data_IF_326716683016
#
_entry.id   IF_326716683016
#
_cell.length_a   1.000
_cell.length_b   1.000
_cell.length_c   1.000
_cell.angle_alpha   90.00
_cell.angle_beta   90.00
_cell.angle_gamma   90.00
#
_symmetry.space_group_name_H-M   'P 1'
#
loop_
_entity.id
_entity.type
_entity.pdbx_description
1 polymer ?
#
# COMPACT_ATOMS: atom_id res chain seq x y z
N UNK A 1 -18.27 -13.63 -15.91
CA UNK A 1 -17.97 -12.22 -15.48
C UNK A 1 -17.01 -12.59 -14.10
N UNK A 2 -16.20 -11.71 -13.95
CA UNK A 2 -14.75 -11.56 -13.17
C UNK A 2 -15.95 -11.11 -11.59
N UNK A 3 -15.85 -11.81 -10.88
CA UNK A 3 -15.87 -11.10 -9.50
C UNK A 3 -15.19 -10.21 -9.12
N UNK A 4 -15.66 -8.98 -8.91
CA UNK A 4 -14.41 -8.13 -8.39
C UNK A 4 -14.82 -8.24 -6.76
N UNK A 5 -15.77 -8.77 -5.82
CA UNK A 5 -15.56 -8.68 -4.83
C UNK A 5 -14.80 -9.99 -4.24
N UNK A 6 -14.99 -11.07 -5.04
CA UNK A 6 -14.20 -12.16 -4.68
C UNK A 6 -12.60 -12.07 -4.74
N UNK A 7 -11.74 -11.20 -6.20
CA UNK A 7 -10.33 -10.50 -5.99
C UNK A 7 -10.33 -10.10 -4.95
N UNK A 8 -10.97 -9.03 -4.46
CA UNK A 8 -10.68 -8.19 -3.48
C UNK A 8 -10.59 -9.33 -2.31
N UNK A 9 -11.60 -9.70 -1.93
CA UNK A 9 -12.02 -10.47 -0.61
C UNK A 9 -10.47 -11.32 -0.69
N UNK A 10 -10.25 -12.00 -1.56
CA UNK A 10 -8.58 -12.72 -1.53
C UNK A 10 -7.63 -11.44 -1.29
N UNK A 11 -7.32 -10.65 -1.73
CA UNK A 11 -6.19 -9.74 -1.62
C UNK A 11 -6.27 -9.40 -0.12
N UNK A 12 -7.82 -8.56 0.42
CA UNK A 12 -7.82 -8.60 1.99
C UNK A 12 -7.05 -9.83 3.09
N UNK A 13 -7.50 -10.94 2.52
CA UNK A 13 -6.65 -12.16 3.12
C UNK A 13 -5.45 -12.53 2.84
N UNK A 14 -4.98 -12.29 1.95
CA UNK A 14 -3.32 -12.57 1.92
C UNK A 14 -2.74 -11.11 2.45
N UNK A 15 -3.38 -9.93 2.79
CA UNK A 15 -2.60 -9.10 3.50
C UNK A 15 -2.84 -9.25 5.01
N UNK A 16 -4.12 -10.19 4.98
CA UNK A 16 -4.49 -9.79 6.69
C UNK A 16 -3.55 -10.73 7.50
N UNK A 17 -2.63 -11.66 6.18
CA UNK A 17 -1.96 -13.01 7.34
C UNK A 17 -0.01 -12.37 7.81
N UNK A 18 -0.30 -10.93 7.65
CA UNK A 18 0.74 -10.05 8.12
C UNK A 18 0.61 -8.59 8.76
N UNK A 19 -0.29 -7.99 7.75
CA UNK A 19 -0.20 -6.94 8.33
C UNK A 19 -2.21 -6.82 9.47
N UNK A 20 -2.66 -6.19 10.08
CA UNK A 20 -3.35 -6.16 10.93
C UNK A 20 -4.77 -5.41 9.91
N UNK A 21 -5.70 -5.38 9.26
CA UNK A 21 -6.46 -5.27 8.38
C UNK A 21 -7.98 -4.76 9.61
N UNK A 22 -8.95 -3.56 9.06
CA UNK A 22 -9.92 -3.37 9.48
C UNK A 22 -11.11 -2.56 8.82
N UNK A 23 -12.40 -2.80 8.75
CA UNK A 23 -13.24 -2.01 8.13
C UNK A 23 -13.32 -2.57 6.46
N UNK A 24 -12.84 -4.23 6.42
CA UNK A 24 -12.92 -4.76 5.58
C UNK A 24 -14.51 -5.14 4.57
N UNK A 25 -14.67 -4.28 3.74
CA UNK A 25 -16.14 -4.01 3.05
C UNK A 25 -16.12 -4.60 1.58
N UNK A 26 -16.45 -5.54 1.61
CA UNK A 26 -15.59 -6.32 -0.06
C UNK A 26 -16.70 -6.12 -1.26
N UNK A 27 -18.17 -5.45 -0.53
CA UNK A 27 -19.19 -4.49 -1.70
C UNK A 27 -18.81 -3.35 -1.98
N UNK A 28 -17.95 -2.41 -1.27
CA UNK A 28 -17.19 -0.83 -2.19
C UNK A 28 -15.66 -1.20 -2.16
N UNK A 29 -15.08 -2.40 -1.89
CA UNK A 29 -13.86 -2.47 -2.41
C UNK A 29 -13.11 -1.73 -1.37
N UNK A 30 -13.29 -1.93 -0.20
CA UNK A 30 -12.24 -0.85 0.82
C UNK A 30 -11.90 -1.23 1.71
N UNK A 31 -10.95 -1.17 2.76
CA UNK A 31 -10.17 -1.58 4.35
C UNK A 31 -9.53 -0.69 4.31
N UNK A 32 -9.00 -0.93 5.41
CA UNK A 32 -7.95 -0.52 6.39
C UNK A 32 -6.65 -1.10 6.60
N UNK A 33 -5.25 -0.64 5.85
CA UNK A 33 -4.14 -1.74 6.87
C UNK A 33 -3.93 -0.74 8.06
N UNK A 34 -3.39 -1.40 8.48
CA UNK A 34 -2.63 -0.73 10.26
C UNK A 34 -1.24 -1.90 11.03
N UNK A 35 -0.31 -0.53 11.10
CA UNK A 35 0.41 -0.88 11.80
C UNK A 35 0.69 -0.26 12.97
N UNK A 36 1.60 0.06 13.53
CA UNK A 36 1.78 0.36 15.19
C UNK A 36 1.16 2.01 15.47
N UNK A 37 1.95 3.04 14.08
CA UNK A 37 1.72 4.27 14.08
C UNK A 37 0.79 4.68 13.08
N UNK A 38 0.42 3.77 12.01
CA UNK A 38 -0.98 4.40 11.35
C UNK A 38 -1.76 3.94 10.79
N UNK A 39 -2.75 4.43 9.91
CA UNK A 39 -3.53 3.41 9.36
C UNK A 39 -3.75 4.03 8.04
N UNK A 40 -3.97 2.53 6.92
CA UNK A 40 -3.92 3.50 5.67
C UNK A 40 -5.05 2.96 4.87
N UNK A 41 -6.18 3.78 4.45
CA UNK A 41 -7.21 3.38 3.46
C UNK A 41 -6.56 2.70 2.31
N UNK A 42 -7.02 1.58 1.99
CA UNK A 42 -7.18 0.76 0.66
C UNK A 42 -8.12 0.75 0.10
N UNK A 43 -8.63 1.44 -0.97
CA UNK A 43 -9.83 1.41 -2.03
C UNK A 43 -9.52 1.28 -3.34
N UNK A 44 -9.86 -0.25 -4.01
CA UNK A 44 -9.83 -1.23 -4.95
C UNK A 44 -11.57 -1.03 -5.31
N UNK A 45 -11.75 -0.01 -6.46
CA UNK A 45 -13.14 0.16 -7.01
C UNK A 45 -13.22 -1.08 -7.30
N UNK A 46 -14.16 -1.83 -7.04
CA UNK A 46 -14.91 -3.33 -7.88
C UNK A 46 -14.37 -3.45 -9.17
N UNK A 47 -15.24 -2.70 -10.25
CA UNK A 47 -15.19 -2.26 -11.42
C UNK A 47 -13.60 -2.27 -12.06
N UNK A 48 -12.64 -1.12 -11.49
CA UNK A 48 -11.46 -1.21 -11.50
C UNK A 48 -10.85 -1.65 -11.38
N UNK A 49 -10.91 -2.47 -10.34
CA UNK A 49 -9.99 -4.07 -10.05
C UNK A 49 -10.12 -5.27 -11.11
N UNK A 50 -11.72 -5.08 -11.33
CA UNK A 50 -11.30 -6.31 -12.17
C UNK A 50 -11.18 -5.71 -13.50
N UNK A 51 -10.95 -4.21 -14.10
CA UNK A 51 -10.52 -4.04 -15.62
C UNK A 51 -9.12 -4.55 -15.23
N UNK A 52 -7.99 -3.32 -13.82
CA UNK A 52 -6.78 -4.02 -13.33
C UNK A 52 -6.29 -5.05 -13.56
N UNK A 53 -7.01 -6.18 -12.78
CA UNK A 53 -6.50 -7.92 -13.27
C UNK A 53 -6.50 -7.69 -14.71
N UNK A 54 -7.65 -7.27 -15.56
CA UNK A 54 -7.23 -8.53 -16.88
C UNK A 54 -6.28 -7.44 -17.28
N UNK A 55 -5.95 -5.81 -16.98
CA UNK A 55 -4.56 -5.73 -17.83
C UNK A 55 -3.56 -6.61 -17.28
N UNK A 56 -3.11 -7.26 -16.63
CA UNK A 56 -2.29 -7.45 -15.84
C UNK A 56 -1.76 -9.13 -16.74
N UNK A 57 -0.44 -8.67 -17.57
CA UNK A 57 -0.41 -9.80 -18.56
C UNK A 57 1.31 -10.17 -18.15
N UNK A 58 1.93 -11.14 -19.21
CA UNK A 58 3.19 -11.54 -19.15
C UNK A 58 4.11 -10.36 -18.93
N UNK A 59 4.29 -9.20 -19.40
CA UNK A 59 5.01 -7.98 -19.16
C UNK A 59 4.83 -7.71 -17.45
N UNK A 60 4.10 -7.93 -16.66
CA UNK A 60 3.68 -7.55 -15.34
C UNK A 60 4.27 -8.71 -14.45
N UNK A 61 4.04 -9.78 -15.20
CA UNK A 61 4.35 -10.64 -14.29
C UNK A 61 4.86 -12.17 -15.38
N UNK A 62 6.15 -12.28 -15.54
CA UNK A 62 6.89 -13.68 -15.95
C UNK A 62 6.36 -14.60 -15.52
N UNK A 63 5.79 -15.30 -16.50
CA UNK A 63 5.40 -16.54 -16.58
C UNK A 63 3.67 -17.19 -16.82
N UNK A 64 3.43 -15.93 -16.43
CA UNK A 64 1.87 -15.92 -16.37
C UNK A 64 0.96 -16.70 -17.27
N UNK A 65 1.62 -16.41 -18.56
CA UNK A 65 0.86 -17.23 -19.44
C UNK A 65 0.56 -18.81 -19.47
N UNK A 66 1.79 -19.20 -19.04
CA UNK A 66 2.46 -20.89 -18.93
C UNK A 66 1.15 -21.70 -17.85
N UNK A 67 0.62 -21.05 -17.08
CA UNK A 67 -0.56 -21.00 -15.89
C UNK A 67 -1.77 -21.54 -16.50
N UNK A 68 -3.17 -22.79 -16.05
CA UNK A 68 -4.14 -22.73 -16.36
C UNK A 68 -4.92 -21.24 -15.87
N UNK A 69 -5.93 -20.54 -16.10
CA UNK A 69 -6.54 -19.73 -15.72
C UNK A 69 -6.41 -19.14 -14.40
N UNK A 70 -7.08 -20.38 -13.72
CA UNK A 70 -7.20 -20.07 -12.66
C UNK A 70 -6.06 -20.02 -11.68
N UNK A 71 -5.45 -20.83 -11.90
CA UNK A 71 -3.62 -20.23 -11.40
C UNK A 71 -3.07 -18.90 -11.57
N UNK A 72 -3.09 -18.32 -12.67
CA UNK A 72 -3.05 -17.37 -13.70
C UNK A 72 -3.76 -16.26 -12.46
N UNK A 73 -5.19 -16.46 -12.21
CA UNK A 73 -5.92 -15.67 -11.10
C UNK A 73 -5.14 -15.54 -9.90
N UNK A 74 -5.04 -16.27 -9.35
CA UNK A 74 -4.43 -16.39 -7.79
C UNK A 74 -3.31 -15.78 -8.01
N UNK A 75 -2.36 -15.74 -9.00
CA UNK A 75 -0.88 -15.06 -9.25
C UNK A 75 -1.24 -13.65 -9.38
N UNK A 76 -2.03 -12.93 -9.96
CA UNK A 76 -2.53 -11.65 -9.97
C UNK A 76 -2.87 -11.12 -8.87
N UNK A 77 -3.96 -11.60 -8.13
CA UNK A 77 -4.36 -11.54 -6.99
C UNK A 77 -3.18 -11.63 -6.07
N UNK A 78 -2.16 -12.65 -5.81
CA UNK A 78 -1.27 -12.21 -5.48
C UNK A 78 0.08 -10.85 -5.39
N UNK A 79 0.41 -10.75 -6.38
CA UNK A 79 0.83 -9.92 -7.38
C UNK A 79 0.36 -7.95 -6.82
N UNK A 80 -0.78 -7.98 -6.91
CA UNK A 80 -1.86 -6.83 -6.53
C UNK A 80 -1.56 -6.51 -5.01
N UNK A 81 -1.73 -7.76 -4.14
CA UNK A 81 -1.61 -7.79 -3.05
C UNK A 81 0.02 -7.14 -2.40
N UNK A 82 0.85 -8.13 -3.10
CA UNK A 82 1.91 -7.57 -2.66
C UNK A 82 2.83 -5.91 -2.72
N UNK A 83 1.97 -5.42 -4.03
CA UNK A 83 2.22 -3.99 -4.44
C UNK A 83 1.58 -3.29 -3.40
N UNK A 84 0.54 -3.76 -3.25
CA UNK A 84 -0.27 -2.87 -1.72
C UNK A 84 0.54 -2.94 -0.94
N UNK A 85 1.42 -4.40 -0.35
CA UNK A 85 2.04 -3.96 1.01
C UNK A 85 3.61 -3.59 0.87
N UNK A 86 4.15 -3.41 -0.64
CA UNK A 86 5.09 -2.71 -1.09
C UNK A 86 4.97 -1.26 -1.09
N UNK A 87 4.29 -0.32 -1.39
CA UNK A 87 4.08 0.84 -1.36
C UNK A 87 3.69 1.21 0.59
N UNK A 88 2.53 0.17 1.12
CA UNK A 88 2.89 0.48 2.57
C UNK A 88 4.07 0.90 2.59
N UNK A 89 4.53 -0.73 3.09
CA UNK A 89 5.98 -0.61 3.76
C UNK A 89 6.86 0.63 3.52
N UNK A 90 6.90 1.08 1.93
CA UNK A 90 7.82 1.55 1.21
C UNK A 90 7.78 3.11 2.55
N UNK A 91 6.64 3.46 3.03
CA UNK A 91 6.23 5.06 3.30
C UNK A 91 7.13 5.01 4.94
N UNK A 92 8.37 5.06 4.51
CA UNK A 92 9.31 5.56 5.57
C UNK A 92 8.89 7.22 6.72
N UNK A 93 8.28 8.02 5.70
CA UNK A 93 7.57 9.14 6.12
C UNK A 93 6.42 9.42 7.03
N UNK A 94 5.99 8.30 7.18
CA UNK A 94 4.39 7.81 7.77
C UNK A 94 3.46 8.99 7.54
N UNK A 95 3.26 9.10 6.06
CA UNK A 95 2.65 9.92 5.33
C UNK A 95 1.30 9.93 4.43
N UNK A 96 1.74 8.03 4.06
CA UNK A 96 0.73 7.31 3.19
C UNK A 96 -0.24 7.67 3.74
N UNK A 97 -1.60 8.24 3.11
CA UNK A 97 -3.28 8.45 4.10
C UNK A 97 -4.43 6.91 3.22
N UNK A 98 -3.95 6.94 2.45
CA UNK A 98 -4.90 5.86 1.38
C UNK A 98 -3.55 5.09 -0.11
N UNK A 99 -4.12 4.13 -0.48
CA UNK A 99 -3.72 3.31 -1.75
C UNK A 99 -5.16 3.15 -2.26
N UNK A 100 -5.02 3.69 -3.46
CA UNK A 100 -6.12 3.02 -3.97
C UNK A 100 -5.84 3.05 -5.76
N UNK A 101 -6.99 2.58 -6.55
CA UNK A 101 -6.83 2.30 -8.00
C UNK A 101 -6.97 3.15 -8.44
N UNK A 102 -6.74 4.21 -9.84
CA UNK A 102 -6.46 5.29 -10.51
C UNK A 102 -6.51 4.90 -11.65
N UNK A 103 -6.93 6.02 -12.78
CA UNK A 103 -6.70 5.69 -14.61
C UNK A 103 -6.10 6.54 -14.60
N UNK A 104 -4.49 6.39 -15.10
CA UNK A 104 -3.54 7.31 -15.64
C UNK A 104 -4.20 7.49 -17.17
N UNK A 105 -3.42 9.02 -17.14
CA UNK A 105 -3.69 9.64 -18.85
C UNK A 105 -3.60 9.25 -19.91
N UNK A 106 -3.04 8.17 -20.07
CA UNK A 106 -3.24 7.10 -21.02
C UNK A 106 -4.12 6.19 -20.97
N UNK A 107 -5.02 6.44 -19.86
CA UNK A 107 -6.09 5.14 -19.67
C UNK A 107 -5.72 3.59 -18.87
N UNK A 108 -4.84 3.38 -19.06
CA UNK A 108 -4.14 2.22 -17.81
C UNK A 108 -4.19 2.57 -16.68
N UNK A 109 -4.70 1.90 -15.94
CA UNK A 109 -5.38 1.43 -14.32
C UNK A 109 -4.14 1.45 -13.50
N UNK A 110 -3.79 1.86 -12.68
CA UNK A 110 -2.54 1.56 -11.71
C UNK A 110 -3.12 1.41 -10.35
N UNK A 111 -1.98 0.97 -9.13
CA UNK A 111 -1.91 1.40 -7.83
C UNK A 111 -1.34 2.85 -7.69
N UNK A 112 -2.11 3.82 -7.09
CA UNK A 112 -1.52 5.10 -6.74
C UNK A 112 -2.06 5.74 -5.50
N UNK A 113 -0.94 5.84 -4.53
CA UNK A 113 -0.54 6.84 -3.40
C UNK A 113 -1.54 7.79 -2.99
N UNK A 114 -1.81 8.16 -1.92
CA UNK A 114 -2.55 9.47 -1.57
C UNK A 114 -1.73 9.85 -0.24
N UNK A 115 -0.38 10.93 -0.47
CA UNK A 115 0.12 11.46 0.82
C UNK A 115 -0.66 12.39 1.48
N UNK A 116 -0.46 12.41 2.67
CA UNK A 116 -0.42 13.81 3.82
C UNK A 116 0.60 14.43 4.03
N UNK A 117 0.91 15.68 4.83
CA UNK A 117 2.01 15.74 5.42
C UNK A 117 2.71 14.79 6.03
N UNK A 118 3.92 15.27 6.30
CA UNK A 118 5.07 14.03 6.83
C UNK A 118 4.61 14.08 8.28
N UNK A 119 4.55 13.01 8.86
CA UNK A 119 3.95 12.77 10.65
C UNK A 119 5.38 12.71 10.68
N UNK A 120 5.85 13.97 11.33
CA UNK A 120 7.14 14.07 11.74
C UNK A 120 7.57 12.58 12.39
N UNK A 121 8.48 11.91 12.90
CA UNK A 121 9.12 11.43 12.95
C UNK A 121 10.45 12.01 13.71
N UNK A 122 10.22 12.82 15.10
CA UNK A 122 11.10 13.39 15.92
C UNK A 122 10.58 12.53 17.27
N UNK A 123 11.84 12.09 17.76
CA UNK A 123 12.28 12.60 19.14
C UNK A 123 12.98 13.78 19.55
N UNK A 124 11.44 14.57 19.94
CA UNK A 124 12.46 15.54 20.59
C UNK A 124 14.01 15.70 21.03
N UNK A 125 14.82 15.14 20.39
CA UNK A 125 15.92 15.71 21.30
C UNK A 125 15.97 17.06 22.20
N UNK A 126 15.33 16.97 23.62
CA UNK A 126 15.01 18.16 24.43
C UNK A 126 15.48 17.63 25.69
N UNK A 127 16.91 16.66 26.11
CA UNK A 127 17.22 17.65 27.45
C UNK A 127 18.65 16.96 27.76
N UNK A 128 19.25 18.17 28.14
CA UNK A 128 19.97 18.37 29.05
C UNK A 128 21.67 18.55 28.42
N UNK A 129 22.24 19.73 28.38
CA UNK A 129 22.85 20.40 29.24
C UNK A 129 24.89 20.15 28.07
N UNK A 130 24.96 20.80 27.40
CA UNK A 130 26.32 20.53 26.75
C UNK A 130 26.77 22.13 26.74
N UNK A 131 27.26 22.71 27.94
CA UNK A 131 27.77 23.91 27.74
C UNK A 131 29.15 24.09 26.36
N UNK A 132 28.46 24.94 26.15
CA UNK A 132 29.92 25.11 25.05
C UNK A 132 29.86 27.13 25.51
N UNK A 133 30.51 26.75 26.69
CA UNK A 133 31.56 28.45 26.79
C UNK A 133 33.20 27.55 26.40
N UNK A 134 33.44 28.61 25.03
CA UNK A 134 34.94 28.74 24.90
C UNK A 134 35.28 30.08 25.08
N UNK A 135 35.53 30.42 25.88
CA UNK A 135 36.18 31.71 26.23
C UNK A 135 37.03 31.67 27.33
N UNK A 136 37.75 31.45 27.67
CA UNK A 136 38.87 31.69 28.88
C UNK A 136 39.39 32.72 28.66
N UNK A 137 39.61 33.89 29.70
CA UNK A 137 40.29 34.91 30.41
C UNK A 137 41.42 33.92 30.74
N UNK A 138 42.43 34.46 30.47
CA UNK A 138 43.77 34.21 30.96
C UNK A 138 44.96 34.92 30.63
N UNK A 139 45.38 35.92 31.27
CA UNK A 139 46.80 36.35 31.40
C UNK A 139 47.78 36.88 30.51
#
# INVERSE_FOLDING_TARGET
MTDGETFFSSIGEILGRRHRISGLNSKSGTFELHDADRTVRVTLELDLLAEYFNQLDEHDIPGLSHSPQDAQDRVRVKRIAMWIEEIFESDISLSLLEIRLGRSADGRICLVDRRGPARRSFPPANTNGGYWSADRPGT
#
